data_IF_958680172234
#
_entry.id   IF_958680172234
#
_cell.length_a   1.000
_cell.length_b   1.000
_cell.length_c   1.000
_cell.angle_alpha   90.00
_cell.angle_beta   90.00
_cell.angle_gamma   90.00
#
_symmetry.space_group_name_H-M   'P 1'
#
loop_
_entity.id
_entity.type
_entity.pdbx_description
1 polymer ?
#
# COMPACT_ATOMS: atom_id res chain seq x y z
N UNK A 1 20.62 -17.42 -5.41
CA UNK A 1 21.11 -16.20 -6.14
C UNK A 1 21.05 -16.63 -7.53
N UNK A 2 20.81 -16.19 -8.61
CA UNK A 2 21.03 -16.55 -10.23
C UNK A 2 21.81 -17.17 -10.57
N UNK A 3 21.75 -17.94 -11.17
CA UNK A 3 22.89 -18.90 -12.05
C UNK A 3 24.11 -18.41 -12.34
N UNK A 4 25.44 -18.78 -11.46
CA UNK A 4 26.68 -18.60 -11.60
C UNK A 4 27.15 -17.11 -11.03
N UNK A 5 26.21 -16.40 -10.21
CA UNK A 5 26.61 -15.50 -9.08
C UNK A 5 27.28 -15.74 -7.58
N UNK A 6 27.97 -15.51 -7.06
CA UNK A 6 28.55 -15.66 -5.48
C UNK A 6 27.79 -15.49 -4.93
N UNK A 7 26.74 -13.70 -4.89
CA UNK A 7 25.54 -13.26 -4.33
C UNK A 7 24.54 -12.57 -5.33
N UNK A 8 23.39 -13.12 -5.22
CA UNK A 8 22.32 -12.34 -5.76
C UNK A 8 21.34 -12.39 -4.98
N UNK A 9 20.24 -11.59 -5.05
CA UNK A 9 18.66 -11.49 -5.34
C UNK A 9 17.95 -11.50 -6.33
N UNK A 10 16.91 -12.11 -5.72
CA UNK A 10 15.44 -12.30 -7.06
C UNK A 10 14.79 -10.82 -6.76
N UNK A 11 15.18 -9.88 -6.03
CA UNK A 11 14.42 -8.16 -6.21
C UNK A 11 15.52 -7.49 -7.04
N UNK A 12 14.90 -7.30 -7.81
CA UNK A 12 15.43 -6.32 -9.16
C UNK A 12 15.24 -5.16 -8.54
N UNK A 13 14.47 -4.36 -7.98
CA UNK A 13 13.53 -3.06 -7.71
C UNK A 13 12.65 -3.52 -6.57
N UNK A 14 12.44 -2.02 -5.67
CA UNK A 14 11.47 -1.99 -4.74
C UNK A 14 11.11 -0.76 -5.30
N UNK A 15 9.25 -0.82 -4.92
CA UNK A 15 8.67 0.37 -5.27
C UNK A 15 7.40 0.82 -3.69
N UNK A 16 7.77 1.97 -3.30
CA UNK A 16 7.27 2.46 -2.50
C UNK A 16 6.04 3.53 -2.38
N UNK A 17 4.93 2.89 -1.27
CA UNK A 17 3.41 3.62 -1.88
C UNK A 17 3.43 4.58 -1.19
N UNK A 18 4.40 4.86 0.08
CA UNK A 18 4.92 6.25 0.99
C UNK A 18 6.17 5.88 1.97
N UNK A 19 5.70 6.89 2.43
CA UNK A 19 7.22 7.13 3.76
C UNK A 19 6.91 6.46 5.01
N UNK A 20 5.75 5.94 5.31
CA UNK A 20 5.55 5.29 7.19
C UNK A 20 6.61 4.50 6.97
N UNK A 21 6.93 4.07 8.34
CA UNK A 21 8.06 3.14 9.16
C UNK A 21 7.96 2.22 8.46
N UNK A 22 6.81 1.15 8.72
CA UNK A 22 6.38 -0.24 8.50
C UNK A 22 6.76 -0.12 6.73
N UNK A 23 6.78 0.80 6.06
CA UNK A 23 6.60 0.85 4.50
C UNK A 23 8.19 0.85 3.95
N UNK A 24 9.12 1.96 5.24
CA UNK A 24 10.78 2.10 4.53
C UNK A 24 11.49 1.32 5.30
N UNK A 25 11.44 0.32 6.50
CA UNK A 25 12.09 0.32 7.44
C UNK A 25 12.62 -1.23 7.21
N UNK A 26 12.49 -2.01 6.16
CA UNK A 26 12.89 -2.91 5.33
C UNK A 26 14.11 -2.59 4.36
N UNK A 27 14.13 -1.14 3.55
CA UNK A 27 15.15 -1.11 2.55
C UNK A 27 16.44 -1.16 3.92
N UNK A 28 16.47 -1.28 5.20
CA UNK A 28 17.84 -1.22 5.71
C UNK A 28 18.75 -2.52 5.83
N UNK A 29 17.47 -3.91 5.43
CA UNK A 29 18.02 -5.08 5.45
C UNK A 29 18.95 -5.43 4.45
N UNK A 30 18.38 -4.79 3.49
CA UNK A 30 18.86 -5.07 2.02
C UNK A 30 20.13 -4.16 1.75
N UNK A 31 21.14 -4.03 2.47
CA UNK A 31 22.31 -3.36 2.48
C UNK A 31 23.66 -3.77 2.34
N UNK A 32 23.18 -5.12 1.95
CA UNK A 32 24.33 -5.79 1.71
C UNK A 32 25.20 -6.18 0.61
N UNK A 33 24.65 -5.19 -0.16
CA UNK A 33 25.96 -4.92 -1.55
C UNK A 33 24.87 -5.48 -2.58
N UNK A 34 23.36 -6.12 -3.05
CA UNK A 34 23.17 -6.11 -4.19
C UNK A 34 22.65 -4.75 -4.67
N UNK A 35 22.49 -4.50 -6.19
CA UNK A 35 22.37 -2.99 -6.73
C UNK A 35 20.88 -3.52 -7.15
N UNK A 36 19.76 -2.19 -7.57
CA UNK A 36 18.69 -2.14 -7.46
C UNK A 36 18.32 -0.64 -7.05
N UNK A 37 17.49 -0.40 -8.06
CA UNK A 37 16.51 0.97 -8.09
C UNK A 37 15.59 0.95 -7.10
N UNK A 38 14.97 1.39 -6.36
CA UNK A 38 13.78 2.32 -5.45
C UNK A 38 13.30 3.46 -6.64
N UNK A 39 11.94 2.87 -6.50
CA UNK A 39 10.68 4.01 -7.00
C UNK A 39 10.21 4.34 -6.25
N UNK A 40 9.92 5.85 -6.05
CA UNK A 40 9.10 6.35 -5.33
C UNK A 40 8.70 8.12 -5.49
N UNK A 41 8.06 8.71 -4.81
CA UNK A 41 7.58 9.99 -4.84
C UNK A 41 8.43 10.94 -4.95
N UNK A 42 8.57 12.07 -5.13
CA UNK A 42 9.45 13.40 -4.85
C UNK A 42 9.76 13.57 -3.50
N UNK A 43 8.49 13.81 -2.65
CA UNK A 43 8.59 13.50 -1.33
C UNK A 43 9.28 12.54 -0.50
N UNK A 44 8.55 11.17 -1.06
CA UNK A 44 9.54 10.18 -0.13
C UNK A 44 11.05 10.09 -0.53
N UNK A 45 11.11 9.76 -1.98
CA UNK A 45 12.75 10.22 -2.18
C UNK A 45 13.53 11.43 -1.17
N UNK A 46 13.31 12.39 -0.78
CA UNK A 46 13.19 13.35 -0.21
C UNK A 46 13.60 12.97 1.32
N UNK A 47 12.44 12.30 1.87
CA UNK A 47 12.21 11.62 3.17
C UNK A 47 13.86 10.66 3.34
N UNK A 48 14.07 9.95 2.31
CA UNK A 48 14.82 9.06 2.35
C UNK A 48 16.27 9.86 2.41
N UNK A 49 16.44 10.76 1.65
CA UNK A 49 17.71 11.78 1.45
C UNK A 49 17.88 12.51 2.62
N UNK A 50 17.13 13.11 3.32
CA UNK A 50 17.16 13.90 4.50
C UNK A 50 17.89 12.79 6.08
N UNK A 51 17.27 11.70 5.71
CA UNK A 51 17.80 10.69 6.80
C UNK A 51 18.56 9.68 6.96
N UNK A 52 19.65 9.79 7.59
CA UNK A 52 21.66 9.44 7.71
C UNK A 52 21.27 7.91 7.84
N UNK A 53 20.55 7.42 8.06
CA UNK A 53 20.66 5.39 8.42
C UNK A 53 20.27 4.96 6.73
N UNK A 54 19.56 5.69 5.53
CA UNK A 54 19.05 5.33 4.94
C UNK A 54 20.85 5.39 3.57
N UNK A 55 22.24 6.11 4.29
CA UNK A 55 23.10 5.78 4.16
C UNK A 55 23.64 5.00 3.56
N UNK A 56 23.22 3.66 4.18
CA UNK A 56 23.32 2.55 4.26
C UNK A 56 23.15 1.77 2.77
N UNK A 57 22.48 2.54 1.88
CA UNK A 57 22.11 2.12 0.53
C UNK A 57 22.71 2.90 -0.20
N UNK A 58 23.70 3.19 -0.53
CA UNK A 58 24.63 4.02 -1.49
C UNK A 58 24.17 4.22 -3.09
N UNK A 59 23.82 5.87 -3.69
CA UNK A 59 23.23 5.92 -4.74
C UNK A 59 23.85 5.58 -5.91
N UNK A 60 25.04 5.09 -6.15
CA UNK A 60 25.99 4.59 -7.00
C UNK A 60 25.48 3.12 -6.99
N UNK A 61 24.92 2.38 -6.19
CA UNK A 61 24.45 1.36 -6.00
C UNK A 61 22.56 0.94 -6.15
N UNK A 62 22.60 1.82 -5.48
CA UNK A 62 20.69 2.02 -5.10
C UNK A 62 20.34 3.18 -5.34
N UNK A 63 20.27 3.62 -6.45
CA UNK A 63 19.85 4.95 -7.29
C UNK A 63 18.23 4.87 -6.77
N UNK A 64 17.79 6.26 -6.29
CA UNK A 64 16.40 6.66 -5.65
C UNK A 64 15.94 7.25 -7.16
N UNK A 65 15.17 6.17 -8.09
CA UNK A 65 14.03 6.46 -9.26
C UNK A 65 13.04 7.27 -8.76
N UNK A 66 13.11 8.84 -9.20
CA UNK A 66 11.98 9.24 -8.56
C UNK A 66 10.74 9.57 -9.72
N UNK A 67 10.01 9.08 -9.18
CA UNK A 67 8.42 8.37 -10.25
C UNK A 67 7.56 9.64 -9.83
N UNK A 68 6.89 10.04 -11.22
CA UNK A 68 6.02 11.13 -11.16
C UNK A 68 4.25 10.08 -11.52
N UNK A 69 3.36 10.59 -9.97
CA UNK A 69 2.16 10.02 -10.64
C UNK A 69 1.72 10.41 -11.30
N UNK A 70 0.57 9.01 -11.65
CA UNK A 70 0.08 8.98 -13.38
C UNK A 70 0.95 8.99 -14.84
N UNK A 71 2.44 8.65 -14.76
CA UNK A 71 3.25 8.31 -15.61
C UNK A 71 3.77 7.27 -15.59
N UNK A 72 3.50 6.14 -16.13
CA UNK A 72 3.83 4.56 -16.44
C UNK A 72 5.76 4.25 -16.51
N UNK A 73 5.96 3.82 -16.10
CA UNK A 73 7.48 2.94 -16.10
C UNK A 73 7.60 1.60 -16.08
N UNK A 74 8.59 1.00 -16.57
CA UNK A 74 8.62 -0.05 -16.90
C UNK A 74 9.28 -0.57 -15.01
N UNK A 75 9.10 -1.92 -14.85
CA UNK A 75 9.20 -2.91 -13.66
C UNK A 75 9.27 -4.37 -13.76
N UNK A 76 10.41 -4.80 -14.93
CA UNK A 76 10.83 -6.48 -15.09
C UNK A 76 9.76 -6.95 -15.81
N UNK A 77 9.50 -6.44 -16.87
CA UNK A 77 8.62 -6.86 -17.96
C UNK A 77 7.15 -6.70 -18.15
N UNK A 78 6.66 -5.96 -16.83
CA UNK A 78 5.36 -5.06 -16.26
C UNK A 78 5.89 -4.08 -16.32
N UNK A 79 4.70 -3.31 -16.84
CA UNK A 79 4.21 -1.63 -16.48
C UNK A 79 3.38 -1.58 -15.47
N UNK A 80 4.15 -0.51 -14.51
CA UNK A 80 3.69 0.13 -13.36
C UNK A 80 3.42 1.65 -13.34
N UNK A 81 2.20 1.89 -12.99
CA UNK A 81 1.60 3.60 -12.65
C UNK A 81 1.53 3.61 -11.35
N UNK A 82 2.07 4.63 -10.44
CA UNK A 82 2.17 5.35 -9.30
C UNK A 82 0.76 6.34 -9.62
N UNK A 83 -0.04 6.23 -8.64
CA UNK A 83 -1.63 7.49 -8.37
C UNK A 83 -1.64 8.26 -6.97
N UNK A 84 -2.38 9.16 -7.04
CA UNK A 84 -2.20 9.74 -5.56
C UNK A 84 -3.59 8.72 -4.67
N UNK A 85 -3.53 8.69 -3.80
CA UNK A 85 -4.56 8.53 -3.14
C UNK A 85 -5.16 9.26 -1.29
N UNK A 86 -6.20 9.24 -1.12
CA UNK A 86 -6.22 10.58 -0.07
C UNK A 86 -5.33 9.54 1.00
N UNK A 87 -4.80 10.59 1.45
CA UNK A 87 -3.71 10.13 2.47
C UNK A 87 -3.01 10.80 3.51
N UNK A 88 -1.99 10.12 4.51
CA UNK A 88 -1.98 11.21 5.68
C UNK A 88 -0.32 11.06 5.10
N UNK A 89 0.24 12.34 5.91
CA UNK A 89 1.67 12.58 6.15
C UNK A 89 2.41 11.42 6.95
N UNK A 90 3.10 10.73 6.78
CA UNK A 90 4.19 9.76 7.68
C UNK A 90 4.39 10.59 8.97
N UNK A 91 3.94 9.61 10.02
CA UNK A 91 3.70 10.06 11.48
C UNK A 91 4.96 10.76 12.44
N UNK A 92 6.35 10.36 11.35
CA UNK A 92 7.65 11.03 11.61
C UNK A 92 7.41 12.36 10.87
N UNK A 93 6.77 12.81 9.87
CA UNK A 93 6.44 13.99 9.43
C UNK A 93 5.37 14.81 9.27
N UNK A 94 4.54 14.44 10.51
CA UNK A 94 3.46 15.56 10.98
C UNK A 94 4.01 16.60 11.24
N UNK A 95 3.39 17.74 10.70
CA UNK A 95 3.79 19.04 11.32
C UNK A 95 2.80 19.36 11.90
N UNK A 96 2.59 20.06 12.82
CA UNK A 96 1.20 20.57 13.89
C UNK A 96 0.00 20.78 12.59
N UNK A 97 -0.60 19.67 12.94
CA UNK A 97 -2.07 19.64 11.41
C UNK A 97 -2.06 18.85 10.86
N UNK A 98 -3.68 18.33 10.75
CA UNK A 98 -3.89 16.81 10.00
C UNK A 98 -4.93 17.27 8.78
N UNK A 99 -4.08 16.94 7.79
CA UNK A 99 -4.49 17.32 6.59
C UNK A 99 -4.71 16.16 5.78
N UNK A 100 -5.83 15.46 5.81
CA UNK A 100 -6.22 14.43 4.74
C UNK A 100 -5.93 15.11 3.09
N UNK A 101 -5.00 14.53 2.47
CA UNK A 101 -4.78 15.15 0.87
C UNK A 101 -4.95 14.29 0.23
N UNK A 102 -4.73 14.25 -1.27
CA UNK A 102 -4.23 13.60 -2.70
C UNK A 102 -3.13 14.30 -2.50
N UNK A 103 -1.85 13.85 -1.82
CA UNK A 103 -0.62 14.65 -2.05
C UNK A 103 0.15 13.16 -2.76
N UNK A 104 1.76 13.21 -2.95
CA UNK A 104 2.48 12.55 -2.96
C UNK A 104 3.34 11.74 -1.87
N UNK A 105 2.46 11.98 -0.81
CA UNK A 105 3.03 11.19 0.03
C UNK A 105 2.57 9.85 0.95
N UNK A 106 1.61 9.76 -0.28
CA UNK A 106 0.60 7.97 -0.25
C UNK A 106 0.03 8.03 -1.61
N UNK A 107 0.41 6.90 -2.29
CA UNK A 107 0.26 6.31 -3.63
C UNK A 107 0.12 4.95 -3.74
N UNK A 108 -1.22 5.05 -4.67
CA UNK A 108 -1.77 3.54 -4.99
C UNK A 108 -0.68 2.75 -6.15
N UNK A 109 -0.46 1.56 -6.49
CA UNK A 109 0.09 1.68 -7.15
C UNK A 109 -0.69 0.22 -8.14
N UNK A 110 -0.74 0.80 -9.86
CA UNK A 110 -1.27 -0.20 -10.82
C UNK A 110 -0.13 -0.42 -11.95
N UNK A 111 -0.13 -1.81 -11.66
CA UNK A 111 0.98 -2.83 -12.49
C UNK A 111 -0.22 -3.31 -13.61
N UNK A 112 -0.13 -3.78 -14.97
CA UNK A 112 -0.29 -3.94 -15.82
C UNK A 112 0.64 -5.00 -16.53
N UNK A 113 0.73 -6.25 -17.02
CA UNK A 113 1.06 -6.97 -17.87
C UNK A 113 -0.19 -8.03 -18.64
N UNK A 114 0.53 -8.42 -19.88
CA UNK A 114 -0.11 -8.68 -21.16
C UNK A 114 -1.98 -8.13 -21.40
N UNK A 115 -2.63 -7.34 -20.62
CA UNK A 115 -3.74 -6.31 -20.27
C UNK A 115 -4.47 -6.81 -19.26
N UNK A 116 -3.93 -7.43 -18.29
CA UNK A 116 -4.11 -7.80 -16.96
C UNK A 116 -4.03 -7.24 -15.90
N UNK A 117 -4.94 -6.24 -15.12
CA UNK A 117 -4.23 -5.25 -14.11
C UNK A 117 -4.23 -5.67 -12.63
N UNK A 118 -3.52 -5.37 -11.89
CA UNK A 118 -3.48 -5.56 -10.50
C UNK A 118 -3.28 -3.93 -9.94
N UNK A 119 -4.03 -3.86 -8.84
CA UNK A 119 -4.17 -2.43 -8.12
C UNK A 119 -3.68 -2.67 -6.92
N UNK A 120 -3.06 -2.24 -6.08
CA UNK A 120 -2.11 -1.78 -5.14
C UNK A 120 -2.64 -0.76 -4.09
N UNK A 121 -3.28 -0.55 -2.88
CA UNK A 121 -3.59 0.56 -2.32
C UNK A 121 -3.56 -0.07 -0.78
N UNK A 122 -2.81 -0.10 -0.11
CA UNK A 122 -2.54 -0.42 1.33
C UNK A 122 -2.29 0.71 2.01
N UNK A 123 -2.39 1.74 2.33
CA UNK A 123 -3.32 2.65 2.93
C UNK A 123 -4.09 3.97 1.91
N UNK A 124 -5.05 4.25 2.62
CA UNK A 124 -5.98 4.94 1.96
C UNK A 124 -6.67 5.79 2.89
N UNK A 125 -7.28 6.92 3.52
CA UNK A 125 -8.54 7.27 3.67
C UNK A 125 -9.73 7.38 3.74
N UNK A 126 -9.73 7.69 2.17
CA UNK A 126 -11.05 7.74 1.64
C UNK A 126 -11.11 6.94 0.53
N UNK A 127 -12.48 6.28 -0.23
CA UNK A 127 -12.68 5.60 -1.49
C UNK A 127 -13.29 7.33 -1.95
N UNK A 128 -11.98 7.66 -3.42
CA UNK A 128 -12.93 8.64 -3.98
C UNK A 128 -13.66 8.22 -5.66
N UNK A 129 -14.72 8.89 -5.90
CA UNK A 129 -15.12 8.89 -7.33
C UNK A 129 -13.90 8.10 -8.17
N UNK A 130 -12.91 9.10 -8.41
CA UNK A 130 -11.65 8.82 -9.19
C UNK A 130 -10.94 7.85 -8.75
N UNK A 131 -11.07 6.82 -7.61
CA UNK A 131 -10.48 5.47 -7.14
C UNK A 131 -11.60 4.22 -7.72
N UNK A 132 -12.66 4.67 -7.44
CA UNK A 132 -14.08 4.09 -7.51
C UNK A 132 -13.41 3.40 -9.54
N UNK A 133 -13.60 4.49 -9.76
CA UNK A 133 -13.61 4.71 -11.85
C UNK A 133 -11.84 4.12 -12.41
N UNK A 134 -11.26 3.97 -11.70
CA UNK A 134 -10.10 3.50 -11.79
C UNK A 134 -9.83 2.05 -11.08
N UNK A 135 -10.47 1.79 -10.36
CA UNK A 135 -10.11 0.36 -9.13
C UNK A 135 -11.24 -0.71 -10.28
N UNK A 136 -12.33 0.39 -10.78
CA UNK A 136 -13.58 -0.79 -12.16
C UNK A 136 -12.84 -1.25 -13.09
N UNK A 137 -13.21 -2.48 -13.23
CA UNK A 137 -12.05 -3.50 -14.50
C UNK A 137 -11.19 -4.51 -13.91
N UNK A 138 -10.78 -4.19 -12.70
CA UNK A 138 -9.41 -4.82 -12.51
C UNK A 138 -9.60 -6.52 -12.06
N UNK A 139 -8.41 -6.57 -12.39
CA UNK A 139 -7.97 -8.22 -12.08
C UNK A 139 -7.99 -8.83 -10.98
N UNK A 140 -7.63 -7.74 -9.69
CA UNK A 140 -6.70 -8.07 -8.77
C UNK A 140 -6.62 -6.44 -7.96
N UNK A 141 -7.38 -6.71 -6.73
CA UNK A 141 -7.38 -5.68 -5.98
C UNK A 141 -6.94 -6.22 -4.53
N UNK A 142 -6.04 -5.54 -4.00
CA UNK A 142 -5.16 -5.18 -2.82
C UNK A 142 -6.00 -3.76 -2.45
N UNK A 143 -6.45 -3.75 -1.00
CA UNK A 143 -6.95 -2.62 -0.53
C UNK A 143 -6.92 -2.43 0.91
N UNK A 144 -6.19 -1.40 1.40
CA UNK A 144 -6.20 -1.03 2.89
C UNK A 144 -7.60 -1.81 3.87
N UNK A 145 -7.43 -1.81 4.75
CA UNK A 145 -8.73 -2.83 5.64
C UNK A 145 -7.69 -2.69 7.41
N UNK A 146 -7.05 -1.48 7.58
CA UNK A 146 -6.47 -1.48 8.72
C UNK A 146 -7.75 -1.89 9.89
N UNK A 147 -8.88 -0.91 9.89
CA UNK A 147 -9.43 -1.40 10.69
C UNK A 147 -10.96 -1.66 10.29
N UNK A 148 -11.80 -2.62 10.84
CA UNK A 148 -13.40 -2.99 10.72
C UNK A 148 -14.25 -1.13 10.55
N UNK A 149 -13.86 -0.54 11.58
CA UNK A 149 -14.88 0.36 11.89
C UNK A 149 -13.53 1.30 12.57
N UNK A 150 -14.26 3.18 12.19
CA UNK A 150 -13.21 4.02 12.37
C UNK A 150 -12.99 4.20 13.96
N UNK A 151 -13.81 3.63 14.99
CA UNK A 151 -13.56 3.49 16.29
C UNK A 151 -13.04 3.03 16.87
N UNK A 152 -12.79 1.94 16.02
CA UNK A 152 -12.07 0.50 16.41
C UNK A 152 -10.60 0.76 17.82
N UNK A 153 -10.31 1.69 17.45
CA UNK A 153 -8.51 1.87 18.67
C UNK A 153 -9.27 2.64 19.24
N UNK A 154 -10.24 3.24 19.21
CA UNK A 154 -10.91 4.01 20.83
C UNK A 154 -11.69 3.05 21.57
N UNK A 155 -13.31 2.51 20.33
CA UNK A 155 -13.96 1.21 21.50
C UNK A 155 -12.89 0.38 22.43
N UNK A 156 -11.68 0.46 21.81
CA UNK A 156 -10.97 -1.22 22.21
C UNK A 156 -10.23 -0.50 23.47
N UNK A 157 -10.00 0.89 23.63
CA UNK A 157 -8.71 1.36 24.68
C UNK A 157 -7.49 1.39 23.94
N UNK A 158 -7.12 1.37 22.92
CA UNK A 158 -5.96 1.24 22.17
C UNK A 158 -5.63 2.27 21.84
N UNK A 159 -5.95 3.33 21.41
CA UNK A 159 -5.56 4.37 21.00
C UNK A 159 -7.12 5.58 21.42
N UNK A 160 -6.38 6.84 21.48
CA UNK A 160 -7.33 8.36 21.14
C UNK A 160 -7.80 8.32 20.04
N UNK A 161 -6.86 7.92 18.76
CA UNK A 161 -7.16 8.48 17.45
C UNK A 161 -8.02 7.43 16.80
N UNK A 162 -9.05 7.71 15.65
CA UNK A 162 -9.74 7.09 15.11
C UNK A 162 -8.91 6.32 13.66
N UNK A 163 -9.46 5.76 13.03
CA UNK A 163 -8.91 5.33 11.44
C UNK A 163 -8.62 6.63 10.89
N UNK A 164 -9.87 7.35 10.72
CA UNK A 164 -9.76 8.67 9.82
C UNK A 164 -8.61 9.23 10.10
N UNK A 165 -8.50 9.46 11.70
CA UNK A 165 -7.23 10.45 12.04
C UNK A 165 -5.91 9.89 12.00
N UNK A 166 -5.56 8.41 11.75
CA UNK A 166 -4.72 7.73 11.37
C UNK A 166 -4.15 7.80 9.85
N UNK A 167 -5.63 8.50 8.93
CA UNK A 167 -5.38 7.71 7.95
C UNK A 167 -5.95 6.68 6.82
N UNK A 168 -7.00 6.50 7.26
CA UNK A 168 -7.48 4.77 7.31
C UNK A 168 -8.97 4.38 7.00
N UNK A 169 -9.63 4.47 5.85
CA UNK A 169 -10.76 4.32 5.83
C UNK A 169 -11.18 2.83 6.31
N UNK A 170 -12.45 3.18 6.80
CA UNK A 170 -13.02 1.60 7.27
C UNK A 170 -13.32 0.61 6.46
N UNK A 171 -13.12 -0.83 6.99
CA UNK A 171 -14.06 -1.88 5.76
C UNK A 171 -15.37 -1.47 5.83
N UNK A 172 -15.81 -1.20 7.08
CA UNK A 172 -17.26 -1.67 7.36
C UNK A 172 -17.90 0.01 6.99
N UNK A 173 -19.14 -0.16 7.31
CA UNK A 173 -19.79 1.52 7.00
C UNK A 173 -19.95 2.12 6.10
N UNK A 174 -20.75 3.19 6.32
CA UNK A 174 -21.31 3.73 5.19
C UNK A 174 -19.78 5.08 5.01
N UNK A 175 -19.86 4.76 3.06
CA UNK A 175 -18.20 5.26 2.41
C UNK A 175 -16.80 4.48 2.95
N UNK A 176 -17.58 3.22 3.41
CA UNK A 176 -16.19 2.52 3.57
C UNK A 176 -15.90 1.29 2.67
N UNK A 177 -14.78 0.26 2.76
CA UNK A 177 -14.21 -0.46 1.58
C UNK A 177 -15.43 -1.11 0.68
N UNK A 178 -16.39 -1.63 1.61
CA UNK A 178 -17.46 -2.97 1.10
C UNK A 178 -18.19 -1.58 0.54
N UNK A 179 -19.02 -0.42 1.10
CA UNK A 179 -20.11 0.32 0.41
C UNK A 179 -19.31 0.99 -0.82
N UNK A 180 -18.41 1.45 -0.93
CA UNK A 180 -18.05 2.00 -2.55
C UNK A 180 -17.49 1.95 -3.30
N UNK A 181 -17.13 0.10 -2.83
CA UNK A 181 -16.56 -0.82 -4.12
C UNK A 181 -18.02 -1.82 -4.40
N UNK A 182 -19.13 -1.73 -3.79
CA UNK A 182 -19.66 -2.73 -4.00
C UNK A 182 -20.39 -2.95 -5.37
N UNK A 183 -20.47 -1.98 -6.68
CA UNK A 183 -20.96 -2.02 -7.70
C UNK A 183 -19.51 -2.22 -8.91
N UNK A 184 -18.25 -2.25 -8.01
CA UNK A 184 -16.85 -2.36 -9.12
C UNK A 184 -16.56 -3.72 -9.51
N UNK A 185 -16.73 -4.16 -10.88
CA UNK A 185 -16.38 -5.48 -11.69
C UNK A 185 -14.53 -5.49 -10.98
N UNK A 186 -14.56 -6.06 -9.86
CA UNK A 186 -13.30 -6.94 -9.53
C UNK A 186 -13.15 -8.43 -9.65
N UNK A 187 -12.16 -8.97 -10.28
CA UNK A 187 -12.17 -10.56 -10.21
C UNK A 187 -11.61 -11.06 -8.88
N UNK A 188 -10.85 -10.64 -8.52
CA UNK A 188 -10.46 -11.09 -7.41
C UNK A 188 -10.25 -9.69 -6.26
N UNK A 189 -10.71 -9.91 -5.14
CA UNK A 189 -10.92 -8.64 -3.78
C UNK A 189 -10.16 -9.17 -2.67
N UNK A 190 -9.16 -8.29 -2.33
CA UNK A 190 -7.97 -8.46 -1.41
C UNK A 190 -7.79 -7.21 -0.16
N UNK A 191 -8.57 -7.83 1.14
CA UNK A 191 -7.94 -6.94 1.97
C UNK A 191 -6.73 -6.90 2.64
N UNK A 192 -6.23 -6.25 2.97
CA UNK A 192 -4.67 -5.92 3.02
C UNK A 192 -4.43 -4.97 4.52
N UNK A 193 -2.83 -5.07 4.95
CA UNK A 193 -2.75 -4.09 5.83
C UNK A 193 -3.41 -3.83 7.33
N UNK A 194 -3.85 -5.13 7.79
CA UNK A 194 -4.78 -5.26 8.33
C UNK A 194 -4.28 -5.39 10.34
N UNK A 195 -4.51 -4.22 10.70
CA UNK A 195 -4.32 -4.11 12.13
C UNK A 195 -4.60 -4.98 12.60
N UNK A 196 -3.53 -5.48 14.12
CA UNK A 196 -3.97 -6.49 15.07
C UNK A 196 -5.52 -6.13 15.88
N UNK A 197 -5.81 -5.24 16.16
CA UNK A 197 -7.15 -5.02 16.35
C UNK A 197 -8.17 -5.50 15.56
N UNK A 198 -8.08 -5.49 14.18
CA UNK A 198 -9.30 -5.58 13.34
C UNK A 198 -9.84 -7.39 13.75
N UNK A 199 -11.19 -7.29 14.14
CA UNK A 199 -12.17 -8.61 13.95
C UNK A 199 -12.09 -9.75 12.95
N UNK A 200 -11.52 -9.11 11.46
CA UNK A 200 -11.36 -9.71 10.23
C UNK A 200 -10.38 -10.95 10.24
N UNK A 201 -9.36 -10.42 11.07
CA UNK A 201 -8.17 -11.72 11.69
C UNK A 201 -8.93 -12.64 11.99
N UNK A 202 -9.74 -12.73 12.94
CA UNK A 202 -10.47 -13.96 13.78
C UNK A 202 -11.50 -14.71 12.67
N UNK A 203 -10.90 -16.11 12.28
CA UNK A 203 -11.58 -16.90 11.39
C UNK A 203 -13.04 -17.31 11.47
N UNK A 204 -13.61 -17.07 12.87
CA UNK A 204 -15.11 -16.90 13.74
C UNK A 204 -15.67 -15.93 14.06
N UNK A 205 -15.21 -14.93 13.49
CA UNK A 205 -16.12 -13.41 13.06
C UNK A 205 -16.68 -13.37 12.15
N UNK A 206 -18.39 -12.66 13.05
CA UNK A 206 -19.06 -12.04 11.86
C UNK A 206 -18.73 -10.95 10.54
N UNK A 207 -17.77 -10.62 11.37
CA UNK A 207 -16.77 -9.38 10.37
C UNK A 207 -15.90 -10.66 8.91
N UNK A 208 -15.38 -11.65 9.85
CA UNK A 208 -14.72 -12.35 8.47
C UNK A 208 -16.15 -13.06 7.90
N UNK A 209 -16.62 -13.40 8.26
CA UNK A 209 -17.92 -14.44 7.27
C UNK A 209 -18.84 -13.26 6.56
N UNK A 210 -18.58 -12.06 6.97
CA UNK A 210 -19.05 -10.49 5.74
C UNK A 210 -18.34 -10.53 4.45
N UNK A 211 -17.14 -10.57 4.57
CA UNK A 211 -16.44 -10.17 3.96
C UNK A 211 -16.08 -10.92 3.03
N UNK A 212 -16.35 -12.20 3.34
CA UNK A 212 -16.04 -13.49 2.50
C UNK A 212 -17.34 -13.70 1.70
N UNK A 213 -18.46 -13.73 2.44
CA UNK A 213 -19.97 -13.82 1.56
C UNK A 213 -19.83 -12.48 0.73
N UNK A 214 -19.11 -10.99 0.61
CA UNK A 214 -19.31 -10.32 -0.36
C UNK A 214 -18.28 -10.62 -1.28
N UNK A 215 -17.66 -11.59 -0.85
CA UNK A 215 -16.04 -12.46 -1.82
C UNK A 215 -14.89 -11.42 -2.20
N UNK A 216 -15.07 -10.81 -1.06
CA UNK A 216 -13.63 -10.36 -0.32
C UNK A 216 -12.84 -11.47 0.48
N UNK A 217 -11.58 -11.54 -0.11
CA UNK A 217 -10.12 -11.89 0.60
C UNK A 217 -10.03 -11.17 1.84
N UNK A 218 -9.49 -12.33 3.06
CA UNK A 218 -8.70 -11.32 3.68
C UNK A 218 -6.84 -12.04 3.47
N UNK A 219 -6.20 -10.98 3.63
CA UNK A 219 -4.74 -11.65 3.30
C UNK A 219 -3.91 -12.26 4.06
N UNK A 220 -3.38 -13.11 3.74
CA UNK A 220 -2.34 -14.29 4.71
C UNK A 220 -0.90 -13.68 4.19
N UNK A 221 0.23 -14.31 5.12
CA UNK A 221 1.33 -14.30 4.57
C UNK A 221 1.61 -15.59 3.53
N UNK A 222 2.20 -15.54 2.85
CA UNK A 222 2.35 -16.43 1.76
C UNK A 222 1.03 -16.77 0.46
N UNK A 223 0.40 -15.90 0.41
CA UNK A 223 -0.98 -15.83 -0.26
C UNK A 223 -0.28 -15.46 -1.93
N UNK A 224 -0.65 -16.16 -3.11
CA UNK A 224 0.00 -16.13 -4.39
C UNK A 224 -1.43 -15.89 -5.33
N UNK A 225 -1.08 -15.05 -6.25
CA UNK A 225 -1.87 -15.26 -7.58
C UNK A 225 -1.26 -15.31 -8.95
N UNK A 226 -2.16 -16.21 -9.96
CA UNK A 226 -1.53 -16.34 -10.86
C UNK A 226 -2.59 -15.34 -11.75
N UNK A 227 -2.55 -14.26 -12.63
CA UNK A 227 -3.47 -13.41 -13.44
C UNK A 227 -3.24 -13.96 -15.10
#
# INVERSE_FOLDING_TARGET
PPEGVLRGSPIAGVVLTGGEIDAIAGLLTLREGHAFGIRATATVCATLAANPIFQALPADRVPRLMTLPDQPFPLGGLTATLFRVPGKRPLHAEAAGHEIAETDDTVGVEIVDGGRRMIFIPGCAAITEAMVERIDGADLLFIDATLWRDDEMVAGGYSAKTGQRMGHVSISGENGVLDRLAGCRIEHKVLIHINNTNPVLLAKSLQRARVLRLGWRVAHDGLEFNL
#
